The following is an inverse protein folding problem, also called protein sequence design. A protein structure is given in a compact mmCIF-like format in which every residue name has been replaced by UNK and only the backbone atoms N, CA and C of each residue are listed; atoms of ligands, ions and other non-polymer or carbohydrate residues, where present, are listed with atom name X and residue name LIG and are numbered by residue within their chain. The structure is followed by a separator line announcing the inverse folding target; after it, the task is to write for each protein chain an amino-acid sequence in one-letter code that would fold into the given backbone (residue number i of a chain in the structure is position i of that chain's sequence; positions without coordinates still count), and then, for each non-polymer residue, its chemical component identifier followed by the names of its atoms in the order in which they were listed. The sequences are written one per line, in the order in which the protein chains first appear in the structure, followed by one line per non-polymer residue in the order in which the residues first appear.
data_IF_788029212560
#
_entry.id   IF_788029212560
#
_cell.length_a   1.000
_cell.length_b   1.000
_cell.length_c   1.000
_cell.angle_alpha   90.00
_cell.angle_beta   90.00
_cell.angle_gamma   90.00
#
_symmetry.space_group_name_H-M   'P 1'
#
loop_
_entity.id
_entity.type
_entity.pdbx_description
1 polymer ?
2 non-polymer ?
3 water ?
#
# COMPACT_ATOMS: atom_id res chain seq x y z
N UNK A 1 35.77 6.70 -7.14
CA UNK A 1 34.47 6.96 -7.81
C UNK A 1 33.74 5.69 -8.17
N UNK A 2 34.35 4.89 -9.04
CA UNK A 2 33.70 3.65 -9.47
C UNK A 2 33.16 2.80 -8.33
N UNK A 3 33.96 2.64 -7.28
CA UNK A 3 33.53 1.84 -6.15
C UNK A 3 32.33 2.51 -5.48
N UNK A 4 32.51 3.76 -5.08
CA UNK A 4 31.45 4.49 -4.41
C UNK A 4 30.20 4.61 -5.27
N UNK A 5 30.38 4.79 -6.57
CA UNK A 5 29.24 4.89 -7.46
C UNK A 5 28.50 3.57 -7.39
N UNK A 6 29.24 2.47 -7.44
CA UNK A 6 28.61 1.17 -7.38
C UNK A 6 27.89 1.00 -6.05
N UNK A 7 28.43 1.63 -5.02
CA UNK A 7 27.82 1.56 -3.69
C UNK A 7 26.48 2.32 -3.70
N UNK A 8 26.46 3.51 -4.31
CA UNK A 8 25.24 4.27 -4.39
C UNK A 8 24.24 3.55 -5.27
N UNK A 9 24.74 2.90 -6.31
CA UNK A 9 23.87 2.18 -7.21
C UNK A 9 23.26 1.01 -6.47
N UNK A 10 24.07 0.32 -5.68
CA UNK A 10 23.62 -0.82 -4.90
C UNK A 10 22.60 -0.44 -3.83
N UNK A 11 22.81 0.70 -3.18
CA UNK A 11 21.91 1.17 -2.14
C UNK A 11 20.52 1.41 -2.70
N UNK A 12 20.47 2.03 -3.86
CA UNK A 12 19.22 2.36 -4.52
C UNK A 12 18.48 1.09 -4.94
N UNK A 13 19.21 0.17 -5.54
CA UNK A 13 18.58 -1.05 -6.00
C UNK A 13 17.98 -1.89 -4.87
N UNK A 14 18.61 -1.89 -3.70
CA UNK A 14 18.09 -2.67 -2.59
C UNK A 14 16.84 -2.00 -2.02
N UNK A 15 16.91 -0.68 -1.89
CA UNK A 15 15.79 0.09 -1.37
C UNK A 15 14.59 -0.11 -2.30
N UNK A 16 14.81 0.02 -3.60
CA UNK A 16 13.75 -0.18 -4.57
C UNK A 16 13.25 -1.62 -4.54
N UNK A 17 14.19 -2.54 -4.32
CA UNK A 17 13.85 -3.96 -4.25
C UNK A 17 12.81 -4.20 -3.15
N UNK A 18 13.14 -3.76 -1.94
CA UNK A 18 12.25 -3.93 -0.78
C UNK A 18 10.93 -3.26 -1.04
N UNK A 19 10.98 -1.97 -1.35
CA UNK A 19 9.76 -1.23 -1.61
C UNK A 19 8.90 -2.02 -2.59
N UNK A 20 9.49 -2.43 -3.70
CA UNK A 20 8.75 -3.17 -4.71
C UNK A 20 8.13 -4.46 -4.22
N UNK A 21 8.92 -5.31 -3.57
CA UNK A 21 8.36 -6.58 -3.11
C UNK A 21 7.27 -6.34 -2.08
N UNK A 22 7.49 -5.36 -1.22
CA UNK A 22 6.53 -5.03 -0.18
C UNK A 22 5.20 -4.58 -0.83
N UNK A 23 5.28 -3.67 -1.78
CA UNK A 23 4.10 -3.15 -2.44
C UNK A 23 3.31 -4.16 -3.22
N UNK A 24 4.00 -5.01 -3.98
CA UNK A 24 3.33 -6.04 -4.78
C UNK A 24 2.62 -7.02 -3.87
N UNK A 25 3.22 -7.29 -2.71
CA UNK A 25 2.60 -8.21 -1.78
C UNK A 25 1.30 -7.64 -1.22
N UNK A 26 1.29 -6.34 -0.93
CA UNK A 26 0.10 -5.69 -0.41
C UNK A 26 -1.00 -5.63 -1.45
N UNK A 27 -0.67 -5.19 -2.66
CA UNK A 27 -1.67 -5.09 -3.70
C UNK A 27 -2.24 -6.44 -4.10
N UNK A 28 -1.39 -7.45 -4.17
CA UNK A 28 -1.86 -8.79 -4.53
C UNK A 28 -2.82 -9.28 -3.45
N UNK A 29 -2.55 -8.92 -2.21
CA UNK A 29 -3.41 -9.33 -1.10
C UNK A 29 -4.78 -8.71 -1.26
N UNK A 30 -4.80 -7.41 -1.54
CA UNK A 30 -6.06 -6.71 -1.72
C UNK A 30 -6.83 -7.23 -2.92
N UNK A 31 -6.16 -7.41 -4.06
CA UNK A 31 -6.86 -7.92 -5.23
C UNK A 31 -7.51 -9.24 -4.84
N UNK A 32 -6.72 -10.13 -4.25
CA UNK A 32 -7.21 -11.44 -3.83
C UNK A 32 -8.39 -11.36 -2.86
N UNK A 33 -8.27 -10.54 -1.83
CA UNK A 33 -9.38 -10.39 -0.88
C UNK A 33 -10.64 -10.00 -1.63
N UNK A 34 -10.53 -8.97 -2.46
CA UNK A 34 -11.67 -8.48 -3.23
C UNK A 34 -12.32 -9.62 -4.00
N UNK A 35 -11.52 -10.37 -4.74
CA UNK A 35 -12.03 -11.47 -5.54
C UNK A 35 -12.69 -12.52 -4.64
N UNK A 36 -12.17 -12.68 -3.44
CA UNK A 36 -12.75 -13.66 -2.53
C UNK A 36 -14.11 -13.20 -2.06
N UNK A 37 -14.19 -11.94 -1.66
CA UNK A 37 -15.42 -11.34 -1.17
C UNK A 37 -16.50 -11.41 -2.26
N UNK A 38 -16.11 -11.11 -3.50
CA UNK A 38 -17.04 -11.14 -4.61
C UNK A 38 -17.51 -12.55 -4.92
N UNK A 39 -16.59 -13.51 -4.85
CA UNK A 39 -16.95 -14.91 -5.12
C UNK A 39 -17.95 -15.39 -4.10
N UNK A 40 -17.79 -14.90 -2.88
CA UNK A 40 -18.71 -15.26 -1.81
C UNK A 40 -20.10 -14.72 -2.08
N UNK A 41 -20.19 -13.43 -2.40
CA UNK A 41 -21.49 -12.85 -2.69
C UNK A 41 -22.18 -13.64 -3.79
N UNK A 42 -21.47 -13.89 -4.89
CA UNK A 42 -22.03 -14.63 -6.01
C UNK A 42 -22.58 -15.95 -5.55
N UNK A 43 -21.83 -16.61 -4.67
CA UNK A 43 -22.24 -17.90 -4.13
C UNK A 43 -23.50 -17.79 -3.28
N UNK A 44 -23.50 -16.87 -2.32
CA UNK A 44 -24.64 -16.66 -1.45
C UNK A 44 -25.86 -16.24 -2.23
N UNK A 45 -25.64 -15.49 -3.31
CA UNK A 45 -26.73 -15.05 -4.14
C UNK A 45 -27.37 -16.24 -4.83
N UNK A 46 -26.55 -17.15 -5.35
CA UNK A 46 -27.08 -18.33 -6.03
C UNK A 46 -27.95 -19.12 -5.07
N UNK A 47 -27.52 -19.21 -3.83
CA UNK A 47 -28.28 -19.93 -2.83
C UNK A 47 -29.58 -19.22 -2.57
N UNK A 48 -29.50 -17.90 -2.42
CA UNK A 48 -30.67 -17.07 -2.18
C UNK A 48 -31.68 -17.24 -3.32
N UNK A 49 -31.17 -17.24 -4.55
CA UNK A 49 -32.02 -17.40 -5.70
C UNK A 49 -32.76 -18.73 -5.75
N UNK A 50 -32.08 -19.80 -5.33
CA UNK A 50 -32.70 -21.13 -5.33
C UNK A 50 -33.84 -21.14 -4.34
N UNK A 51 -33.59 -20.58 -3.16
CA UNK A 51 -34.63 -20.49 -2.13
C UNK A 51 -35.82 -19.67 -2.65
N UNK A 52 -35.55 -18.65 -3.46
CA UNK A 52 -36.62 -17.82 -4.02
C UNK A 52 -37.44 -18.58 -5.05
N UNK A 53 -36.77 -19.34 -5.90
CA UNK A 53 -37.48 -20.13 -6.90
C UNK A 53 -38.43 -21.11 -6.19
N UNK A 54 -37.97 -21.71 -5.12
CA UNK A 54 -38.79 -22.63 -4.36
C UNK A 54 -39.99 -21.91 -3.76
N UNK A 55 -39.76 -20.73 -3.17
CA UNK A 55 -40.85 -19.97 -2.55
C UNK A 55 -41.92 -19.67 -3.59
N UNK A 56 -41.46 -19.39 -4.81
CA UNK A 56 -42.37 -19.09 -5.90
C UNK A 56 -43.19 -20.32 -6.27
N UNK A 57 -42.49 -21.43 -6.49
CA UNK A 57 -43.16 -22.65 -6.86
C UNK A 57 -44.21 -23.05 -5.83
N UNK A 58 -43.91 -22.84 -4.55
CA UNK A 58 -44.86 -23.19 -3.53
C UNK A 58 -46.08 -22.25 -3.54
N UNK A 59 -45.84 -20.96 -3.78
CA UNK A 59 -46.91 -19.97 -3.83
C UNK A 59 -47.83 -20.34 -4.99
N UNK A 60 -47.22 -20.64 -6.12
CA UNK A 60 -47.97 -21.03 -7.31
C UNK A 60 -48.81 -22.28 -7.03
N UNK A 61 -48.26 -23.21 -6.24
CA UNK A 61 -48.97 -24.43 -5.94
C UNK A 61 -50.18 -24.09 -5.09
N UNK A 62 -50.00 -23.22 -4.10
CA UNK A 62 -51.14 -22.81 -3.28
C UNK A 62 -52.16 -22.09 -4.16
N UNK A 63 -51.66 -21.22 -5.03
CA UNK A 63 -52.52 -20.48 -5.93
C UNK A 63 -53.35 -21.45 -6.81
N UNK A 64 -52.71 -22.46 -7.37
CA UNK A 64 -53.45 -23.41 -8.21
C UNK A 64 -54.44 -24.26 -7.42
N UNK A 65 -54.19 -24.45 -6.14
CA UNK A 65 -55.14 -25.19 -5.29
C UNK A 65 -56.34 -24.28 -5.03
N UNK A 66 -56.10 -22.98 -4.84
CA UNK A 66 -57.18 -22.02 -4.59
C UNK A 66 -58.09 -21.93 -5.80
N UNK A 67 -57.51 -22.05 -6.99
CA UNK A 67 -58.32 -22.00 -8.20
C UNK A 67 -59.38 -23.10 -8.18
N UNK A 68 -58.97 -24.29 -7.76
CA UNK A 68 -59.89 -25.40 -7.69
C UNK A 68 -60.98 -25.13 -6.69
N UNK A 69 -60.60 -24.57 -5.55
CA UNK A 69 -61.58 -24.24 -4.52
C UNK A 69 -62.60 -23.26 -5.09
N UNK A 70 -62.09 -22.15 -5.61
CA UNK A 70 -62.93 -21.13 -6.20
C UNK A 70 -63.95 -21.69 -7.18
N UNK A 71 -63.47 -22.44 -8.17
CA UNK A 71 -64.35 -22.98 -9.19
C UNK A 71 -65.42 -23.86 -8.57
N UNK A 72 -65.07 -24.56 -7.49
CA UNK A 72 -66.03 -25.45 -6.85
C UNK A 72 -66.97 -24.68 -5.96
N UNK A 73 -66.48 -23.63 -5.31
CA UNK A 73 -67.35 -22.85 -4.45
C UNK A 73 -68.38 -22.13 -5.30
N UNK A 74 -68.07 -21.86 -6.56
CA UNK A 74 -69.05 -21.20 -7.43
C UNK A 74 -70.10 -22.23 -7.81
N UNK A 75 -69.66 -23.39 -8.26
CA UNK A 75 -70.55 -24.48 -8.64
C UNK A 75 -71.46 -24.82 -7.44
N UNK A 76 -70.93 -24.69 -6.24
CA UNK A 76 -71.72 -24.96 -5.05
C UNK A 76 -72.80 -23.90 -4.96
N UNK A 77 -72.39 -22.63 -4.97
CA UNK A 77 -73.31 -21.52 -4.87
C UNK A 77 -74.51 -21.54 -5.80
N UNK A 78 -74.37 -22.11 -6.99
CA UNK A 78 -75.54 -22.19 -7.85
C UNK A 78 -76.55 -23.11 -7.18
N UNK A 79 -76.25 -23.47 -5.94
CA UNK A 79 -77.12 -24.29 -5.11
C UNK A 79 -77.43 -23.66 -3.79
N UNK B 1 38.42 -7.78 -6.30
CA UNK B 1 37.11 -8.46 -6.11
C UNK B 1 36.28 -7.85 -4.96
N UNK B 2 35.70 -6.70 -5.24
CA UNK B 2 34.85 -5.97 -4.30
C UNK B 2 34.18 -4.97 -5.20
N UNK B 3 34.69 -4.90 -6.42
CA UNK B 3 34.17 -4.04 -7.48
C UNK B 3 33.52 -5.02 -8.47
N UNK B 4 34.00 -6.26 -8.42
CA UNK B 4 33.46 -7.32 -9.27
C UNK B 4 32.28 -7.87 -8.50
N UNK B 5 32.34 -7.73 -7.18
CA UNK B 5 31.28 -8.18 -6.30
C UNK B 5 30.04 -7.28 -6.42
N UNK B 6 30.27 -5.96 -6.48
CA UNK B 6 29.18 -5.00 -6.62
C UNK B 6 28.57 -5.04 -8.02
N UNK B 7 29.42 -5.01 -9.04
CA UNK B 7 28.93 -5.07 -10.41
C UNK B 7 28.10 -6.34 -10.57
N UNK B 8 28.45 -7.37 -9.80
CA UNK B 8 27.74 -8.63 -9.85
C UNK B 8 26.38 -8.54 -9.18
N UNK B 9 26.38 -8.17 -7.90
CA UNK B 9 25.14 -8.03 -7.14
C UNK B 9 24.18 -7.03 -7.81
N UNK B 10 24.67 -5.83 -8.09
CA UNK B 10 23.87 -4.80 -8.72
C UNK B 10 23.18 -5.26 -10.00
N UNK B 11 23.95 -5.83 -10.92
CA UNK B 11 23.37 -6.31 -12.17
C UNK B 11 22.35 -7.42 -11.94
N UNK B 12 22.51 -8.13 -10.83
CA UNK B 12 21.60 -9.21 -10.48
C UNK B 12 20.25 -8.60 -10.09
N UNK B 13 20.26 -7.76 -9.05
CA UNK B 13 19.07 -7.08 -8.56
C UNK B 13 18.37 -6.38 -9.73
N UNK B 14 19.13 -5.51 -10.39
CA UNK B 14 18.69 -4.72 -11.53
C UNK B 14 17.85 -5.48 -12.56
N UNK B 15 18.09 -6.78 -12.71
CA UNK B 15 17.29 -7.54 -13.67
C UNK B 15 16.14 -8.24 -12.96
N UNK B 16 16.35 -8.61 -11.69
CA UNK B 16 15.31 -9.26 -10.89
C UNK B 16 14.13 -8.31 -10.83
N UNK B 17 14.41 -7.03 -10.57
CA UNK B 17 13.36 -6.04 -10.50
C UNK B 17 12.67 -5.88 -11.84
N UNK B 18 13.47 -5.84 -12.91
CA UNK B 18 12.90 -5.72 -14.23
C UNK B 18 11.91 -6.88 -14.37
N UNK B 19 12.27 -8.02 -13.79
CA UNK B 19 11.43 -9.20 -13.81
C UNK B 19 10.11 -8.92 -13.09
N UNK B 20 10.20 -8.70 -11.77
CA UNK B 20 9.02 -8.44 -10.95
C UNK B 20 8.09 -7.44 -11.63
N UNK B 21 8.61 -6.25 -11.94
CA UNK B 21 7.84 -5.20 -12.59
C UNK B 21 6.98 -5.75 -13.71
N UNK B 22 7.61 -6.43 -14.66
CA UNK B 22 6.93 -7.02 -15.81
C UNK B 22 5.90 -8.05 -15.40
N UNK B 23 6.29 -8.94 -14.48
CA UNK B 23 5.39 -9.99 -14.01
C UNK B 23 4.16 -9.48 -13.29
N UNK B 24 4.35 -8.66 -12.27
CA UNK B 24 3.21 -8.15 -11.53
C UNK B 24 2.26 -7.43 -12.46
N UNK B 25 2.82 -6.64 -13.37
CA UNK B 25 2.02 -5.89 -14.33
C UNK B 25 0.94 -6.76 -14.96
N UNK B 26 1.34 -7.92 -15.48
CA UNK B 26 0.40 -8.81 -16.12
C UNK B 26 -0.56 -9.42 -15.09
N UNK B 27 -0.02 -9.84 -13.96
CA UNK B 27 -0.82 -10.44 -12.90
C UNK B 27 -1.93 -9.48 -12.42
N UNK B 28 -1.54 -8.26 -12.02
CA UNK B 28 -2.50 -7.27 -11.57
C UNK B 28 -3.52 -7.03 -12.67
N UNK B 29 -3.00 -6.96 -13.90
CA UNK B 29 -3.83 -6.74 -15.07
C UNK B 29 -4.91 -7.81 -15.14
N UNK B 30 -4.55 -9.05 -14.81
CA UNK B 30 -5.54 -10.11 -14.84
C UNK B 30 -6.45 -10.05 -13.63
N UNK B 31 -5.90 -9.61 -12.49
CA UNK B 31 -6.71 -9.49 -11.26
C UNK B 31 -7.86 -8.52 -11.51
N UNK B 32 -7.55 -7.41 -12.16
CA UNK B 32 -8.52 -6.39 -12.50
C UNK B 32 -9.56 -6.90 -13.48
N UNK B 33 -9.16 -7.85 -14.33
CA UNK B 33 -10.08 -8.40 -15.32
C UNK B 33 -11.11 -9.25 -14.59
N UNK B 34 -10.63 -10.05 -13.66
CA UNK B 34 -11.48 -10.94 -12.88
C UNK B 34 -12.49 -10.11 -12.11
N UNK B 35 -11.96 -9.20 -11.28
CA UNK B 35 -12.79 -8.35 -10.46
C UNK B 35 -13.90 -7.70 -11.27
N UNK B 36 -13.57 -7.17 -12.43
CA UNK B 36 -14.59 -6.54 -13.26
C UNK B 36 -15.64 -7.55 -13.71
N UNK B 37 -15.17 -8.71 -14.13
CA UNK B 37 -16.03 -9.77 -14.61
C UNK B 37 -17.00 -10.20 -13.51
N UNK B 38 -16.48 -10.32 -12.30
CA UNK B 38 -17.31 -10.72 -11.17
C UNK B 38 -18.34 -9.67 -10.78
N UNK B 39 -17.97 -8.39 -10.87
CA UNK B 39 -18.88 -7.29 -10.52
C UNK B 39 -20.00 -7.29 -11.56
N UNK B 40 -19.62 -7.48 -12.81
CA UNK B 40 -20.61 -7.52 -13.87
C UNK B 40 -21.55 -8.69 -13.66
N UNK B 41 -21.04 -9.81 -13.17
CA UNK B 41 -21.89 -10.96 -12.92
C UNK B 41 -22.84 -10.69 -11.77
N UNK B 42 -22.33 -10.05 -10.72
CA UNK B 42 -23.17 -9.75 -9.58
C UNK B 42 -24.31 -8.83 -10.01
N UNK B 43 -24.01 -7.87 -10.87
CA UNK B 43 -25.03 -6.95 -11.32
C UNK B 43 -26.09 -7.70 -12.14
N UNK B 44 -25.64 -8.50 -13.09
CA UNK B 44 -26.55 -9.26 -13.94
C UNK B 44 -27.44 -10.14 -13.09
N UNK B 45 -26.87 -10.75 -12.06
CA UNK B 45 -27.65 -11.61 -11.17
C UNK B 45 -28.66 -10.77 -10.42
N UNK B 46 -28.24 -9.62 -9.91
CA UNK B 46 -29.15 -8.74 -9.16
C UNK B 46 -30.34 -8.38 -10.05
N UNK B 47 -30.07 -8.09 -11.32
CA UNK B 47 -31.15 -7.75 -12.22
C UNK B 47 -32.10 -8.93 -12.35
N UNK B 48 -31.54 -10.10 -12.65
CA UNK B 48 -32.34 -11.31 -12.79
C UNK B 48 -33.15 -11.55 -11.52
N UNK B 49 -32.52 -11.36 -10.37
CA UNK B 49 -33.24 -11.54 -9.10
C UNK B 49 -34.39 -10.57 -9.02
N UNK B 50 -34.14 -9.34 -9.46
CA UNK B 50 -35.15 -8.29 -9.45
C UNK B 50 -36.34 -8.74 -10.27
N UNK B 51 -36.08 -9.19 -11.50
CA UNK B 51 -37.13 -9.65 -12.38
C UNK B 51 -37.97 -10.76 -11.70
N UNK B 52 -37.27 -11.73 -11.08
CA UNK B 52 -37.96 -12.82 -10.39
C UNK B 52 -38.83 -12.34 -9.27
N UNK B 53 -38.39 -11.30 -8.56
CA UNK B 53 -39.17 -10.76 -7.47
C UNK B 53 -40.44 -10.08 -8.00
N UNK B 54 -40.37 -9.53 -9.20
CA UNK B 54 -41.56 -8.90 -9.77
C UNK B 54 -42.58 -10.00 -10.04
N UNK B 55 -42.16 -11.01 -10.80
CA UNK B 55 -43.02 -12.13 -11.12
C UNK B 55 -43.63 -12.70 -9.84
N UNK B 56 -42.82 -12.80 -8.80
CA UNK B 56 -43.32 -13.31 -7.53
C UNK B 56 -44.42 -12.39 -6.97
N UNK B 57 -44.20 -11.09 -7.16
CA UNK B 57 -45.14 -10.10 -6.66
C UNK B 57 -46.50 -10.18 -7.35
N UNK B 58 -46.51 -10.30 -8.67
CA UNK B 58 -47.75 -10.44 -9.43
C UNK B 58 -48.49 -11.66 -8.90
N UNK B 59 -47.80 -12.79 -8.85
CA UNK B 59 -48.40 -14.02 -8.36
C UNK B 59 -48.97 -13.84 -6.98
N UNK B 60 -48.21 -13.24 -6.07
CA UNK B 60 -48.72 -13.06 -4.72
C UNK B 60 -49.98 -12.20 -4.72
N UNK B 61 -50.06 -11.24 -5.63
CA UNK B 61 -51.24 -10.38 -5.67
C UNK B 61 -52.44 -11.22 -6.11
N UNK B 62 -52.25 -12.02 -7.15
CA UNK B 62 -53.31 -12.88 -7.66
C UNK B 62 -53.81 -13.85 -6.60
N UNK B 63 -52.88 -14.39 -5.82
CA UNK B 63 -53.25 -15.33 -4.77
C UNK B 63 -54.07 -14.67 -3.68
N UNK B 64 -53.69 -13.46 -3.30
CA UNK B 64 -54.42 -12.71 -2.26
C UNK B 64 -55.83 -12.32 -2.73
N UNK B 65 -55.95 -11.98 -4.00
CA UNK B 65 -57.23 -11.61 -4.58
C UNK B 65 -58.12 -12.84 -4.50
N UNK B 66 -57.54 -14.00 -4.78
CA UNK B 66 -58.27 -15.25 -4.72
C UNK B 66 -58.75 -15.49 -3.31
N UNK B 67 -57.83 -15.36 -2.34
CA UNK B 67 -58.16 -15.56 -0.93
C UNK B 67 -59.41 -14.76 -0.60
N UNK B 68 -59.31 -13.45 -0.78
CA UNK B 68 -60.41 -12.54 -0.53
C UNK B 68 -61.69 -13.13 -1.15
N UNK B 69 -61.70 -13.22 -2.47
CA UNK B 69 -62.84 -13.75 -3.22
C UNK B 69 -63.42 -15.02 -2.59
N UNK B 70 -62.55 -15.88 -2.08
CA UNK B 70 -63.00 -17.12 -1.48
C UNK B 70 -63.74 -16.86 -0.18
N UNK B 71 -63.15 -16.05 0.68
CA UNK B 71 -63.79 -15.74 1.96
C UNK B 71 -65.25 -15.38 1.71
N UNK B 72 -65.49 -14.62 0.65
CA UNK B 72 -66.80 -14.18 0.24
C UNK B 72 -67.72 -15.36 -0.06
N UNK B 73 -67.36 -16.15 -1.07
CA UNK B 73 -68.17 -17.30 -1.45
C UNK B 73 -68.43 -18.24 -0.28
N UNK B 74 -67.59 -18.19 0.75
CA UNK B 74 -67.81 -19.08 1.89
C UNK B 74 -68.74 -18.43 2.91
N UNK B 75 -69.05 -17.15 2.69
CA UNK B 75 -69.97 -16.41 3.56
C UNK B 75 -71.32 -16.41 2.85
N UNK B 76 -71.29 -16.28 1.52
CA UNK B 76 -72.50 -16.29 0.72
C UNK B 76 -73.07 -17.69 0.74
N UNK B 77 -72.58 -18.49 1.69
CA UNK B 77 -73.04 -19.86 1.89
C UNK B 77 -73.37 -20.00 3.35
N UNK B 78 -72.65 -19.27 4.19
CA UNK B 78 -72.92 -19.27 5.62
C UNK B 78 -74.18 -18.40 5.79
N UNK B 79 -75.26 -18.85 5.15
CA UNK B 79 -76.51 -18.11 5.19
C UNK B 79 -76.64 -17.33 3.89
N UNK C 10 -3.13 27.40 -2.40
CA UNK C 10 -1.89 26.55 -2.33
C UNK C 10 -1.85 25.57 -3.49
N UNK C 11 -0.98 24.57 -3.40
CA UNK C 11 -0.86 23.56 -4.46
C UNK C 11 -1.61 22.28 -4.07
N UNK C 12 -1.69 21.35 -5.02
CA UNK C 12 -2.36 20.08 -4.77
C UNK C 12 -1.58 19.32 -3.70
N UNK C 13 -2.26 18.51 -2.91
CA UNK C 13 -1.59 17.74 -1.87
C UNK C 13 -0.54 16.79 -2.45
N UNK C 14 -0.76 16.30 -3.67
CA UNK C 14 0.20 15.41 -4.30
C UNK C 14 1.50 16.20 -4.46
N UNK C 15 1.41 17.35 -5.10
CA UNK C 15 2.58 18.20 -5.31
C UNK C 15 3.29 18.54 -4.00
N UNK C 16 2.53 18.76 -2.94
CA UNK C 16 3.16 19.06 -1.67
C UNK C 16 3.95 17.86 -1.21
N UNK C 17 3.38 16.68 -1.41
CA UNK C 17 4.05 15.45 -1.00
C UNK C 17 5.32 15.29 -1.81
N UNK C 18 5.21 15.55 -3.11
CA UNK C 18 6.37 15.39 -3.97
C UNK C 18 7.52 16.25 -3.45
N UNK C 19 7.19 17.46 -2.99
CA UNK C 19 8.22 18.35 -2.49
C UNK C 19 8.76 17.88 -1.16
N UNK C 20 7.90 17.29 -0.33
CA UNK C 20 8.37 16.80 0.96
C UNK C 20 9.38 15.67 0.69
N UNK C 21 9.03 14.78 -0.23
CA UNK C 21 9.90 13.68 -0.59
C UNK C 21 11.26 14.17 -1.05
N UNK C 22 11.24 15.14 -1.96
CA UNK C 22 12.47 15.68 -2.49
C UNK C 22 13.40 16.29 -1.44
N UNK C 23 12.81 16.96 -0.46
CA UNK C 23 13.58 17.56 0.61
C UNK C 23 14.15 16.48 1.52
N UNK C 24 13.37 15.44 1.79
CA UNK C 24 13.87 14.36 2.64
C UNK C 24 14.99 13.64 1.89
N UNK C 25 14.87 13.54 0.57
CA UNK C 25 15.90 12.87 -0.22
C UNK C 25 17.26 13.54 -0.07
N UNK C 26 17.30 14.86 -0.12
CA UNK C 26 18.57 15.56 0.04
C UNK C 26 19.12 15.35 1.44
N UNK C 27 18.25 15.34 2.44
CA UNK C 27 18.71 15.12 3.80
C UNK C 27 19.35 13.74 3.87
N UNK C 28 18.66 12.76 3.30
CA UNK C 28 19.12 11.39 3.31
C UNK C 28 20.46 11.25 2.62
N UNK C 29 20.60 11.87 1.46
CA UNK C 29 21.85 11.81 0.71
C UNK C 29 23.02 12.34 1.54
N UNK C 30 22.81 13.48 2.19
CA UNK C 30 23.83 14.09 3.03
C UNK C 30 24.17 13.19 4.19
N UNK C 31 23.16 12.59 4.81
CA UNK C 31 23.41 11.68 5.92
C UNK C 31 24.32 10.54 5.47
N UNK C 32 23.93 9.88 4.39
CA UNK C 32 24.68 8.76 3.86
C UNK C 32 26.11 9.18 3.49
N UNK C 33 26.27 10.42 3.07
CA UNK C 33 27.58 10.91 2.69
C UNK C 33 28.45 11.03 3.93
N UNK C 34 27.89 11.62 4.98
CA UNK C 34 28.58 11.76 6.24
C UNK C 34 29.00 10.38 6.74
N UNK C 35 28.07 9.44 6.72
CA UNK C 35 28.33 8.09 7.16
C UNK C 35 29.45 7.46 6.35
N UNK C 36 29.39 7.61 5.04
CA UNK C 36 30.42 7.02 4.20
C UNK C 36 31.82 7.56 4.47
N UNK C 37 31.93 8.87 4.69
CA UNK C 37 33.23 9.46 4.91
C UNK C 37 33.78 9.13 6.29
N UNK C 38 32.91 9.02 7.27
CA UNK C 38 33.37 8.67 8.61
C UNK C 38 33.87 7.23 8.57
N UNK C 39 33.24 6.40 7.74
CA UNK C 39 33.66 5.01 7.63
C UNK C 39 35.02 4.92 6.96
N UNK C 40 35.26 5.79 5.99
CA UNK C 40 36.53 5.82 5.28
C UNK C 40 37.61 6.29 6.20
N UNK C 41 37.24 7.18 7.12
CA UNK C 41 38.20 7.69 8.08
C UNK C 41 38.61 6.58 9.05
N UNK C 42 37.62 5.80 9.50
CA UNK C 42 37.89 4.72 10.43
C UNK C 42 38.79 3.69 9.78
N UNK C 43 38.50 3.38 8.52
CA UNK C 43 39.28 2.41 7.77
C UNK C 43 40.72 2.85 7.66
N UNK C 44 40.92 4.13 7.41
CA UNK C 44 42.25 4.69 7.28
C UNK C 44 43.01 4.63 8.59
N UNK C 45 42.35 5.08 9.65
CA UNK C 45 42.93 5.09 10.98
C UNK C 45 43.32 3.66 11.36
N UNK C 46 42.47 2.69 11.04
CA UNK C 46 42.78 1.30 11.34
C UNK C 46 44.05 0.87 10.64
N UNK C 47 44.20 1.27 9.38
CA UNK C 47 45.39 0.91 8.61
C UNK C 47 46.65 1.55 9.15
N UNK C 48 46.54 2.83 9.49
CA UNK C 48 47.68 3.54 10.04
C UNK C 48 48.14 2.94 11.38
N UNK C 49 47.18 2.57 12.22
CA UNK C 49 47.51 1.98 13.50
C UNK C 49 48.20 0.64 13.32
N UNK C 50 47.79 -0.12 12.31
CA UNK C 50 48.40 -1.42 12.07
C UNK C 50 49.83 -1.19 11.59
N UNK C 51 50.03 -0.14 10.79
CA UNK C 51 51.35 0.17 10.25
C UNK C 51 52.26 0.57 11.41
N UNK C 52 51.76 1.48 12.25
CA UNK C 52 52.54 1.93 13.39
C UNK C 52 52.81 0.77 14.37
N UNK C 53 51.79 -0.02 14.66
CA UNK C 53 51.96 -1.15 15.56
C UNK C 53 53.12 -2.03 15.10
N UNK C 54 53.26 -2.21 13.79
CA UNK C 54 54.36 -3.03 13.31
C UNK C 54 55.71 -2.37 13.59
N UNK C 55 55.76 -1.04 13.53
CA UNK C 55 57.01 -0.34 13.79
C UNK C 55 57.33 -0.55 15.27
N UNK C 56 56.32 -0.45 16.11
CA UNK C 56 56.50 -0.64 17.55
C UNK C 56 57.05 -2.04 17.81
N UNK C 57 56.38 -3.06 17.26
CA UNK C 57 56.81 -4.42 17.47
C UNK C 57 58.22 -4.65 16.97
N UNK C 58 58.59 -3.99 15.88
CA UNK C 58 59.94 -4.16 15.40
C UNK C 58 60.96 -3.49 16.33
N UNK C 59 60.66 -2.29 16.80
CA UNK C 59 61.57 -1.61 17.72
C UNK C 59 61.75 -2.47 18.98
N UNK C 60 60.63 -3.06 19.43
CA UNK C 60 60.63 -3.90 20.61
C UNK C 60 61.55 -5.09 20.40
N UNK C 61 61.51 -5.64 19.19
CA UNK C 61 62.34 -6.80 18.84
C UNK C 61 63.82 -6.43 18.89
N UNK C 62 64.14 -5.25 18.37
CA UNK C 62 65.54 -4.80 18.37
C UNK C 62 65.97 -4.50 19.82
N UNK C 63 65.07 -3.93 20.59
CA UNK C 63 65.34 -3.60 21.98
C UNK C 63 65.74 -4.86 22.73
N UNK C 64 64.95 -5.90 22.57
CA UNK C 64 65.22 -7.17 23.24
C UNK C 64 66.54 -7.78 22.80
N UNK C 65 66.93 -7.56 21.55
CA UNK C 65 68.20 -8.09 21.09
C UNK C 65 69.35 -7.30 21.71
N UNK C 66 69.09 -6.05 22.05
CA UNK C 66 70.12 -5.21 22.66
C UNK C 66 70.32 -5.66 24.11
N UNK C 67 69.22 -6.06 24.75
CA UNK C 67 69.28 -6.53 26.14
C UNK C 67 70.15 -7.78 26.25
N UNK C 68 70.15 -8.60 25.20
CA UNK C 68 70.96 -9.80 25.18
C UNK C 68 72.41 -9.37 25.01
N UNK C 69 72.64 -8.49 24.05
CA UNK C 69 73.98 -8.02 23.76
C UNK C 69 74.65 -7.47 25.00
N UNK C 70 73.90 -6.67 25.76
CA UNK C 70 74.43 -6.09 26.98
C UNK C 70 74.71 -7.18 27.99
N UNK C 71 73.74 -8.06 28.19
CA UNK C 71 73.89 -9.16 29.13
C UNK C 71 75.18 -9.91 28.84
N UNK C 72 75.54 -9.99 27.55
CA UNK C 72 76.77 -10.66 27.18
C UNK C 72 77.99 -9.90 27.71
N UNK C 73 78.09 -8.61 27.36
CA UNK C 73 79.21 -7.81 27.85
C UNK C 73 79.25 -7.89 29.36
N UNK C 74 78.14 -7.62 30.03
CA UNK C 74 78.11 -7.67 31.48
C UNK C 74 78.55 -9.05 31.97
N UNK C 75 78.30 -10.09 31.17
CA UNK C 75 78.70 -11.44 31.55
C UNK C 75 80.21 -11.50 31.46
N UNK C 76 80.74 -10.90 30.39
CA UNK C 76 82.17 -10.86 30.17
C UNK C 76 82.95 -10.13 31.26
N UNK C 77 82.34 -9.12 31.88
CA UNK C 77 83.03 -8.39 32.92
C UNK C 77 82.89 -8.99 34.30
N UNK C 78 81.84 -9.79 34.50
CA UNK C 78 81.61 -10.42 35.79
C UNK C 78 82.54 -11.62 35.92
N UNK C 79 83.34 -11.87 34.88
CA UNK C 79 84.26 -13.00 34.87
C UNK C 79 85.30 -13.00 35.97
N UNK D 3 -13.35 19.71 -1.03
CA UNK D 3 -14.85 19.48 -1.00
C UNK D 3 -15.15 18.01 -1.37
N UNK D 4 -16.42 17.61 -1.37
CA UNK D 4 -16.77 16.21 -1.57
C UNK D 4 -15.88 15.10 -2.15
N UNK D 5 -15.41 15.16 -3.38
CA UNK D 5 -14.56 14.03 -3.77
C UNK D 5 -13.13 14.37 -3.29
N UNK D 6 -12.72 15.61 -3.52
CA UNK D 6 -11.42 16.12 -3.14
C UNK D 6 -11.09 16.07 -1.65
N UNK D 7 -12.04 16.49 -0.82
CA UNK D 7 -11.83 16.47 0.62
C UNK D 7 -11.50 15.02 1.01
N UNK D 8 -12.08 14.08 0.27
CA UNK D 8 -11.86 12.68 0.53
C UNK D 8 -10.44 12.24 0.23
N UNK D 9 -9.96 12.59 -0.97
CA UNK D 9 -8.60 12.22 -1.37
C UNK D 9 -7.61 13.01 -0.54
N UNK D 10 -7.89 14.31 -0.36
CA UNK D 10 -7.00 15.16 0.41
C UNK D 10 -6.90 14.68 1.84
N UNK D 11 -7.92 13.94 2.27
CA UNK D 11 -7.96 13.37 3.60
C UNK D 11 -6.95 12.21 3.64
N UNK D 12 -7.05 11.32 2.66
CA UNK D 12 -6.13 10.18 2.57
C UNK D 12 -4.72 10.64 2.35
N UNK D 13 -4.55 11.70 1.55
CA UNK D 13 -3.23 12.22 1.30
C UNK D 13 -2.58 12.73 2.59
N UNK D 14 -3.37 13.39 3.43
CA UNK D 14 -2.88 13.93 4.70
C UNK D 14 -2.37 12.78 5.53
N UNK D 15 -3.07 11.67 5.49
CA UNK D 15 -2.65 10.53 6.27
C UNK D 15 -1.30 10.05 5.74
N UNK D 16 -1.18 10.03 4.41
CA UNK D 16 0.05 9.61 3.76
C UNK D 16 1.19 10.56 4.10
N UNK D 17 0.90 11.85 4.14
CA UNK D 17 1.93 12.83 4.49
C UNK D 17 2.44 12.58 5.89
N UNK D 18 1.54 12.25 6.79
CA UNK D 18 1.96 12.00 8.15
C UNK D 18 2.91 10.83 8.09
N UNK D 19 2.45 9.73 7.48
CA UNK D 19 3.26 8.53 7.37
C UNK D 19 4.64 8.81 6.80
N UNK D 20 4.70 9.71 5.81
CA UNK D 20 5.97 10.06 5.20
C UNK D 20 6.91 10.65 6.23
N UNK D 21 6.41 11.66 6.94
CA UNK D 21 7.15 12.35 7.98
C UNK D 21 7.56 11.39 9.10
N UNK D 22 6.65 10.50 9.46
CA UNK D 22 6.96 9.55 10.51
C UNK D 22 8.02 8.59 9.97
N UNK D 23 7.90 8.22 8.70
CA UNK D 23 8.86 7.31 8.11
C UNK D 23 10.25 7.91 8.04
N UNK D 24 10.36 9.18 7.63
CA UNK D 24 11.68 9.75 7.57
C UNK D 24 12.27 10.09 8.93
N UNK D 25 11.42 10.30 9.91
CA UNK D 25 11.92 10.62 11.24
C UNK D 25 12.71 9.41 11.74
N UNK D 26 12.16 8.22 11.52
CA UNK D 26 12.82 7.01 11.96
C UNK D 26 14.06 6.71 11.12
N UNK D 27 14.04 7.10 9.85
CA UNK D 27 15.18 6.86 8.98
C UNK D 27 16.28 7.84 9.36
N UNK D 28 15.88 9.08 9.65
CA UNK D 28 16.81 10.13 10.04
C UNK D 28 17.41 9.87 11.41
N UNK D 29 16.61 9.27 12.30
CA UNK D 29 17.10 8.97 13.64
C UNK D 29 18.18 7.91 13.54
N UNK D 30 17.95 6.90 12.70
CA UNK D 30 18.90 5.82 12.50
C UNK D 30 20.23 6.32 11.99
N UNK D 31 20.18 7.31 11.10
CA UNK D 31 21.41 7.89 10.57
C UNK D 31 22.17 8.51 11.73
N UNK D 32 21.52 9.44 12.40
CA UNK D 32 22.10 10.14 13.54
C UNK D 32 22.73 9.15 14.51
N UNK D 33 22.05 8.05 14.77
CA UNK D 33 22.59 7.03 15.66
C UNK D 33 23.93 6.59 15.09
N UNK D 34 23.88 5.96 13.93
CA UNK D 34 25.07 5.49 13.24
C UNK D 34 26.15 6.56 13.24
N UNK D 35 25.82 7.75 12.78
CA UNK D 35 26.80 8.84 12.74
C UNK D 35 27.39 9.04 14.13
N UNK D 36 26.56 8.87 15.15
CA UNK D 36 27.04 9.05 16.50
C UNK D 36 28.03 7.96 16.89
N UNK D 37 27.66 6.70 16.68
CA UNK D 37 28.56 5.63 17.06
C UNK D 37 29.90 5.77 16.31
N UNK D 38 29.85 6.15 15.04
CA UNK D 38 31.08 6.31 14.27
C UNK D 38 31.96 7.42 14.82
N UNK D 39 31.35 8.54 15.16
CA UNK D 39 32.11 9.67 15.69
C UNK D 39 32.76 9.25 17.01
N UNK D 40 32.05 8.45 17.81
CA UNK D 40 32.60 7.99 19.07
C UNK D 40 33.79 7.11 18.79
N UNK D 41 33.60 6.17 17.87
CA UNK D 41 34.65 5.26 17.49
C UNK D 41 35.90 6.02 17.04
N UNK D 42 35.70 7.11 16.32
CA UNK D 42 36.80 7.93 15.83
C UNK D 42 37.61 8.53 16.97
N UNK D 43 36.91 9.05 17.97
CA UNK D 43 37.55 9.66 19.12
C UNK D 43 38.31 8.61 19.93
N UNK D 44 37.70 7.45 20.14
CA UNK D 44 38.36 6.40 20.90
C UNK D 44 39.69 6.03 20.26
N UNK D 45 39.69 5.90 18.94
CA UNK D 45 40.90 5.56 18.22
C UNK D 45 41.93 6.68 18.27
N UNK D 46 41.46 7.92 18.22
CA UNK D 46 42.36 9.05 18.25
C UNK D 46 43.14 9.00 19.56
N UNK D 47 42.44 8.66 20.63
CA UNK D 47 43.04 8.58 21.95
C UNK D 47 44.02 7.42 22.01
N UNK D 48 43.57 6.24 21.61
CA UNK D 48 44.41 5.05 21.63
C UNK D 48 45.69 5.27 20.83
N UNK D 49 45.57 5.83 19.63
CA UNK D 49 46.74 6.07 18.83
C UNK D 49 47.70 7.03 19.56
N UNK D 50 47.18 8.06 20.20
CA UNK D 50 48.02 9.03 20.90
C UNK D 50 48.85 8.31 21.96
N UNK D 51 48.20 7.42 22.67
CA UNK D 51 48.86 6.65 23.70
C UNK D 51 49.98 5.80 23.07
N UNK D 52 49.66 5.05 22.02
CA UNK D 52 50.66 4.23 21.36
C UNK D 52 51.90 5.03 20.96
N UNK D 53 51.68 6.20 20.36
CA UNK D 53 52.78 7.06 19.96
C UNK D 53 53.66 7.43 21.15
N UNK D 54 53.05 7.64 22.31
CA UNK D 54 53.80 7.98 23.50
C UNK D 54 54.65 6.76 23.83
N UNK D 55 54.01 5.61 23.87
CA UNK D 55 54.71 4.37 24.16
C UNK D 55 55.88 4.15 23.19
N UNK D 56 55.70 4.53 21.94
CA UNK D 56 56.78 4.34 20.97
C UNK D 56 57.94 5.25 21.36
N UNK D 57 57.60 6.48 21.75
CA UNK D 57 58.58 7.45 22.16
C UNK D 57 59.35 6.94 23.39
N UNK D 58 58.61 6.35 24.33
CA UNK D 58 59.26 5.84 25.52
C UNK D 58 60.18 4.70 25.20
N UNK D 59 59.74 3.80 24.33
CA UNK D 59 60.58 2.66 23.98
C UNK D 59 61.83 3.13 23.27
N UNK D 60 61.73 4.17 22.44
CA UNK D 60 62.93 4.64 21.76
C UNK D 60 63.91 5.27 22.76
N UNK D 61 63.39 5.88 23.82
CA UNK D 61 64.30 6.47 24.81
C UNK D 61 65.04 5.36 25.56
N UNK D 62 64.34 4.27 25.82
CA UNK D 62 64.95 3.13 26.48
C UNK D 62 66.06 2.59 25.58
N UNK D 63 65.79 2.45 24.29
CA UNK D 63 66.80 1.96 23.37
C UNK D 63 68.01 2.87 23.37
N UNK D 64 67.79 4.17 23.51
CA UNK D 64 68.91 5.09 23.49
C UNK D 64 69.82 4.86 24.69
N UNK D 65 69.24 4.62 25.86
CA UNK D 65 70.04 4.35 27.06
C UNK D 65 70.88 3.10 26.77
N UNK D 66 70.21 2.06 26.28
CA UNK D 66 70.89 0.81 25.95
C UNK D 66 71.98 1.01 24.89
N UNK D 67 71.72 1.84 23.88
CA UNK D 67 72.74 2.07 22.85
C UNK D 67 73.99 2.76 23.37
N UNK D 68 73.82 3.63 24.36
CA UNK D 68 74.96 4.33 24.93
C UNK D 68 75.71 3.35 25.83
N UNK D 69 74.95 2.55 26.58
CA UNK D 69 75.54 1.57 27.48
C UNK D 69 76.41 0.60 26.68
N UNK D 70 75.91 0.17 25.53
CA UNK D 70 76.64 -0.75 24.66
C UNK D 70 77.92 -0.15 24.08
N UNK D 71 77.85 1.10 23.63
CA UNK D 71 79.03 1.77 23.09
C UNK D 71 80.07 1.91 24.19
N UNK D 72 79.59 2.07 25.43
CA UNK D 72 80.48 2.20 26.59
C UNK D 72 81.21 0.88 26.79
N UNK D 73 80.45 -0.20 26.89
CA UNK D 73 81.00 -1.53 27.07
C UNK D 73 82.04 -1.85 26.00
N UNK D 74 81.71 -1.55 24.75
CA UNK D 74 82.63 -1.84 23.69
C UNK D 74 83.94 -1.13 23.88
N UNK D 75 83.87 0.14 24.28
CA UNK D 75 85.10 0.90 24.51
C UNK D 75 85.86 0.21 25.64
N UNK D 76 85.17 -0.02 26.75
CA UNK D 76 85.73 -0.65 27.94
C UNK D 76 86.42 -1.98 27.62
N UNK D 77 85.93 -2.67 26.59
CA UNK D 77 86.49 -3.96 26.17
C UNK D 77 87.55 -3.81 25.09
N UNK D 78 87.98 -2.59 24.84
CA UNK D 78 89.00 -2.38 23.84
C UNK D 78 90.34 -2.21 24.53
N UNK D 79 90.60 -3.10 25.49
CA UNK D 79 91.84 -3.06 26.24
C UNK D 79 91.74 -3.93 27.48
N UNK D 80 90.66 -3.72 28.25
CA UNK D 80 90.40 -4.46 29.48
C UNK D 80 91.06 -5.84 29.51
N UNK E 10 -59.37 9.77 5.26
CA UNK E 10 -60.57 9.62 6.15
C UNK E 10 -61.58 8.60 5.60
N UNK E 11 -62.64 8.36 6.38
CA UNK E 11 -63.72 7.42 6.08
C UNK E 11 -63.95 6.91 4.65
N UNK E 12 -64.51 7.72 3.75
CA UNK E 12 -64.77 7.21 2.41
C UNK E 12 -63.56 6.59 1.74
N UNK E 13 -63.80 5.61 0.88
CA UNK E 13 -62.72 4.95 0.19
C UNK E 13 -61.93 5.92 -0.67
N UNK E 14 -62.61 6.89 -1.29
CA UNK E 14 -61.92 7.88 -2.11
C UNK E 14 -60.90 8.64 -1.28
N UNK E 15 -61.31 9.04 -0.09
CA UNK E 15 -60.42 9.76 0.82
C UNK E 15 -59.26 8.87 1.24
N UNK E 16 -59.54 7.58 1.44
CA UNK E 16 -58.49 6.66 1.85
C UNK E 16 -57.47 6.54 0.73
N UNK E 17 -57.95 6.49 -0.51
CA UNK E 17 -57.06 6.39 -1.66
C UNK E 17 -56.21 7.64 -1.77
N UNK E 18 -56.82 8.81 -1.58
CA UNK E 18 -56.10 10.05 -1.65
C UNK E 18 -54.98 10.05 -0.62
N UNK E 19 -55.31 9.59 0.59
CA UNK E 19 -54.30 9.56 1.65
C UNK E 19 -53.14 8.63 1.30
N UNK E 20 -53.45 7.46 0.74
CA UNK E 20 -52.39 6.53 0.34
C UNK E 20 -51.52 7.12 -0.77
N UNK E 21 -52.16 7.77 -1.73
CA UNK E 21 -51.41 8.36 -2.83
C UNK E 21 -50.51 9.46 -2.32
N UNK E 22 -50.98 10.22 -1.34
CA UNK E 22 -50.14 11.29 -0.82
C UNK E 22 -48.97 10.73 -0.05
N UNK E 23 -49.23 9.70 0.77
CA UNK E 23 -48.16 9.09 1.53
C UNK E 23 -47.10 8.52 0.61
N UNK E 24 -47.52 7.86 -0.47
CA UNK E 24 -46.54 7.32 -1.39
C UNK E 24 -45.73 8.40 -2.06
N UNK E 25 -46.42 9.44 -2.53
CA UNK E 25 -45.77 10.56 -3.22
C UNK E 25 -44.55 11.03 -2.43
N UNK E 26 -44.66 11.01 -1.12
CA UNK E 26 -43.57 11.43 -0.25
C UNK E 26 -42.42 10.44 -0.42
N UNK E 27 -42.75 9.15 -0.38
CA UNK E 27 -41.74 8.12 -0.54
C UNK E 27 -41.07 8.21 -1.90
N UNK E 28 -41.87 8.25 -2.96
CA UNK E 28 -41.32 8.35 -4.33
C UNK E 28 -40.38 9.54 -4.46
N UNK E 29 -40.71 10.64 -3.80
CA UNK E 29 -39.89 11.85 -3.87
C UNK E 29 -38.57 11.66 -3.16
N UNK E 30 -38.61 11.02 -2.00
CA UNK E 30 -37.39 10.76 -1.26
C UNK E 30 -36.44 9.84 -2.05
N UNK E 31 -37.01 8.82 -2.71
CA UNK E 31 -36.22 7.90 -3.52
C UNK E 31 -35.51 8.66 -4.62
N UNK E 32 -36.26 9.53 -5.31
CA UNK E 32 -35.67 10.29 -6.40
C UNK E 32 -34.55 11.21 -5.89
N UNK E 33 -34.71 11.69 -4.67
CA UNK E 33 -33.72 12.57 -4.07
C UNK E 33 -32.43 11.78 -3.80
N UNK E 34 -32.59 10.62 -3.17
CA UNK E 34 -31.47 9.76 -2.87
C UNK E 34 -30.75 9.41 -4.16
N UNK E 35 -31.52 8.97 -5.16
CA UNK E 35 -30.95 8.63 -6.44
C UNK E 35 -30.13 9.79 -7.01
N UNK E 36 -30.78 10.95 -7.16
CA UNK E 36 -30.08 12.10 -7.70
C UNK E 36 -28.78 12.43 -6.98
N UNK E 37 -28.82 12.31 -5.66
CA UNK E 37 -27.67 12.55 -4.82
C UNK E 37 -26.53 11.57 -5.18
N UNK E 38 -26.85 10.27 -5.12
CA UNK E 38 -25.89 9.23 -5.45
C UNK E 38 -25.28 9.50 -6.82
N UNK E 39 -26.11 9.88 -7.77
CA UNK E 39 -25.60 10.17 -9.10
C UNK E 39 -24.58 11.30 -9.06
N UNK E 40 -24.83 12.31 -8.23
CA UNK E 40 -23.91 13.43 -8.12
C UNK E 40 -22.59 12.92 -7.55
N UNK E 41 -22.72 12.14 -6.47
CA UNK E 41 -21.54 11.59 -5.81
C UNK E 41 -20.67 10.80 -6.79
N UNK E 42 -21.31 10.03 -7.66
CA UNK E 42 -20.61 9.25 -8.65
C UNK E 42 -19.83 10.11 -9.62
N UNK E 43 -20.50 11.09 -10.21
CA UNK E 43 -19.85 12.00 -11.16
C UNK E 43 -18.72 12.78 -10.49
N UNK E 44 -18.96 13.19 -9.27
CA UNK E 44 -17.99 13.93 -8.48
C UNK E 44 -16.73 13.05 -8.36
N UNK E 45 -16.90 11.78 -8.02
CA UNK E 45 -15.77 10.88 -7.88
C UNK E 45 -15.03 10.70 -9.21
N UNK E 46 -15.78 10.45 -10.28
CA UNK E 46 -15.12 10.26 -11.57
C UNK E 46 -14.18 11.43 -11.85
N UNK E 47 -14.62 12.64 -11.49
CA UNK E 47 -13.84 13.84 -11.73
C UNK E 47 -12.60 13.90 -10.83
N UNK E 48 -12.78 13.57 -9.55
CA UNK E 48 -11.68 13.57 -8.61
C UNK E 48 -10.63 12.51 -9.00
N UNK E 49 -11.09 11.34 -9.43
CA UNK E 49 -10.17 10.29 -9.86
C UNK E 49 -9.42 10.74 -11.10
N UNK E 50 -10.07 11.57 -11.92
CA UNK E 50 -9.44 12.08 -13.14
C UNK E 50 -8.35 13.08 -12.75
N UNK E 51 -8.65 13.91 -11.76
CA UNK E 51 -7.70 14.89 -11.29
C UNK E 51 -6.45 14.16 -10.79
N UNK E 52 -6.64 13.23 -9.86
CA UNK E 52 -5.54 12.47 -9.28
C UNK E 52 -4.77 11.68 -10.33
N UNK E 53 -5.47 11.03 -11.25
CA UNK E 53 -4.78 10.26 -12.28
C UNK E 53 -3.80 11.14 -13.04
N UNK E 54 -4.09 12.42 -13.12
CA UNK E 54 -3.21 13.34 -13.83
C UNK E 54 -1.97 13.63 -12.99
N UNK E 55 -2.19 13.82 -11.70
CA UNK E 55 -1.08 14.09 -10.79
C UNK E 55 -0.15 12.90 -10.84
N UNK E 56 -0.73 11.71 -10.92
CA UNK E 56 0.05 10.49 -10.98
C UNK E 56 0.84 10.42 -12.27
N UNK E 57 0.15 10.66 -13.39
CA UNK E 57 0.79 10.62 -14.70
C UNK E 57 1.95 11.60 -14.78
N UNK E 58 1.82 12.74 -14.12
CA UNK E 58 2.88 13.72 -14.13
C UNK E 58 4.08 13.19 -13.34
N UNK E 59 3.80 12.64 -12.16
CA UNK E 59 4.85 12.09 -11.31
C UNK E 59 5.56 10.95 -12.02
N UNK E 60 4.78 10.09 -12.68
CA UNK E 60 5.31 8.95 -13.41
C UNK E 60 6.25 9.38 -14.53
N UNK E 61 5.94 10.50 -15.17
CA UNK E 61 6.78 10.98 -16.25
C UNK E 61 8.08 11.48 -15.68
N UNK E 62 7.99 12.27 -14.62
CA UNK E 62 9.15 12.83 -13.93
C UNK E 62 10.05 11.70 -13.42
N UNK E 63 9.43 10.60 -13.03
CA UNK E 63 10.17 9.46 -12.52
C UNK E 63 10.95 8.78 -13.65
N UNK E 64 10.28 8.47 -14.75
CA UNK E 64 10.94 7.80 -15.88
C UNK E 64 12.06 8.66 -16.46
N UNK E 65 11.96 9.97 -16.24
CA UNK E 65 12.95 10.93 -16.69
C UNK E 65 14.17 10.72 -15.82
N UNK E 66 13.93 10.59 -14.51
CA UNK E 66 14.99 10.38 -13.54
C UNK E 66 15.75 9.09 -13.84
N UNK E 67 15.03 8.07 -14.27
CA UNK E 67 15.63 6.79 -14.63
C UNK E 67 16.66 7.00 -15.72
N UNK E 68 16.28 7.73 -16.75
CA UNK E 68 17.18 8.02 -17.88
C UNK E 68 18.39 8.75 -17.32
N UNK E 69 18.13 9.86 -16.66
CA UNK E 69 19.17 10.68 -16.05
C UNK E 69 20.14 9.84 -15.21
N UNK E 70 19.64 8.82 -14.54
CA UNK E 70 20.48 7.98 -13.72
C UNK E 70 21.30 7.02 -14.59
N UNK E 71 20.67 6.50 -15.64
CA UNK E 71 21.37 5.57 -16.52
C UNK E 71 22.61 6.23 -17.10
N UNK E 72 22.50 7.51 -17.46
CA UNK E 72 23.61 8.24 -18.04
C UNK E 72 24.67 8.56 -17.01
N UNK E 73 24.25 8.96 -15.81
CA UNK E 73 25.20 9.27 -14.74
C UNK E 73 26.01 8.01 -14.44
N UNK E 74 25.32 6.88 -14.36
CA UNK E 74 25.98 5.62 -14.09
C UNK E 74 26.95 5.31 -15.21
N UNK E 75 26.58 5.68 -16.43
CA UNK E 75 27.44 5.43 -17.59
C UNK E 75 28.75 6.19 -17.47
N UNK E 76 28.67 7.41 -16.96
CA UNK E 76 29.88 8.20 -16.80
C UNK E 76 30.72 7.71 -15.64
N UNK E 77 30.09 7.01 -14.70
CA UNK E 77 30.82 6.51 -13.55
C UNK E 77 31.25 5.04 -13.69
N UNK E 78 31.55 4.65 -14.91
CA UNK E 78 32.03 3.31 -15.20
C UNK E 78 33.27 3.59 -16.05
N UNK E 79 33.84 4.77 -15.80
CA UNK E 79 35.02 5.24 -16.48
C UNK E 79 35.10 6.75 -16.43
N UNK F 6 -75.62 -0.34 -5.27
CA UNK F 6 -75.48 0.64 -4.15
C UNK F 6 -73.99 0.90 -3.90
N UNK F 7 -73.59 0.98 -2.64
CA UNK F 7 -72.18 1.23 -2.31
C UNK F 7 -71.43 -0.06 -2.03
N UNK F 8 -71.90 -1.14 -2.64
CA UNK F 8 -71.25 -2.42 -2.48
C UNK F 8 -70.03 -2.31 -3.36
N UNK F 9 -70.14 -1.50 -4.40
CA UNK F 9 -69.04 -1.27 -5.33
C UNK F 9 -67.90 -0.51 -4.66
N UNK F 10 -67.88 -0.60 -3.33
CA UNK F 10 -66.81 -0.02 -2.54
C UNK F 10 -65.77 -1.08 -2.86
N UNK F 11 -66.28 -2.21 -3.34
CA UNK F 11 -65.47 -3.35 -3.75
C UNK F 11 -64.66 -2.95 -4.96
N UNK F 12 -65.29 -2.26 -5.91
CA UNK F 12 -64.54 -1.84 -7.09
C UNK F 12 -63.49 -0.81 -6.66
N UNK F 13 -63.84 0.05 -5.70
CA UNK F 13 -62.90 1.04 -5.20
C UNK F 13 -61.88 0.28 -4.37
N UNK F 14 -62.32 -0.84 -3.79
CA UNK F 14 -61.45 -1.68 -2.99
C UNK F 14 -60.36 -2.31 -3.85
N UNK F 15 -60.73 -2.72 -5.06
CA UNK F 15 -59.78 -3.33 -5.96
C UNK F 15 -58.82 -2.23 -6.34
N UNK F 16 -59.37 -1.07 -6.70
CA UNK F 16 -58.56 0.08 -7.07
C UNK F 16 -57.56 0.38 -6.00
N UNK F 17 -58.05 0.48 -4.77
CA UNK F 17 -57.19 0.79 -3.64
C UNK F 17 -56.04 -0.22 -3.48
N UNK F 18 -56.31 -1.50 -3.78
CA UNK F 18 -55.26 -2.50 -3.64
C UNK F 18 -54.37 -2.48 -4.87
N UNK F 19 -54.92 -2.09 -6.02
CA UNK F 19 -54.11 -1.99 -7.22
C UNK F 19 -53.12 -0.85 -7.04
N UNK F 20 -53.54 0.19 -6.31
CA UNK F 20 -52.65 1.32 -6.05
C UNK F 20 -51.48 0.84 -5.23
N UNK F 21 -51.77 0.12 -4.16
CA UNK F 21 -50.73 -0.43 -3.29
C UNK F 21 -49.77 -1.29 -4.09
N UNK F 22 -50.32 -2.14 -4.94
CA UNK F 22 -49.48 -3.03 -5.73
C UNK F 22 -48.58 -2.20 -6.64
N UNK F 23 -49.15 -1.22 -7.32
CA UNK F 23 -48.37 -0.36 -8.21
C UNK F 23 -47.29 0.42 -7.47
N UNK F 24 -47.57 0.84 -6.24
CA UNK F 24 -46.58 1.57 -5.46
C UNK F 24 -45.38 0.63 -5.31
N UNK F 25 -45.65 -0.58 -4.85
CA UNK F 25 -44.62 -1.59 -4.60
C UNK F 25 -43.68 -1.75 -5.79
N UNK F 26 -44.23 -1.90 -7.00
CA UNK F 26 -43.40 -2.02 -8.18
C UNK F 26 -42.46 -0.81 -8.24
N UNK F 27 -43.03 0.39 -8.06
CA UNK F 27 -42.23 1.62 -8.09
C UNK F 27 -41.11 1.58 -7.04
N UNK F 28 -41.49 1.28 -5.80
CA UNK F 28 -40.53 1.21 -4.71
C UNK F 28 -39.41 0.23 -5.03
N UNK F 29 -39.76 -0.94 -5.54
CA UNK F 29 -38.78 -1.95 -5.90
C UNK F 29 -37.84 -1.38 -6.96
N UNK F 30 -38.40 -0.81 -8.02
CA UNK F 30 -37.54 -0.24 -9.05
C UNK F 30 -36.62 0.83 -8.49
N UNK F 31 -37.12 1.62 -7.56
CA UNK F 31 -36.29 2.68 -6.98
C UNK F 31 -35.12 2.10 -6.19
N UNK F 32 -35.43 1.07 -5.41
CA UNK F 32 -34.43 0.41 -4.57
C UNK F 32 -33.37 -0.27 -5.44
N UNK F 33 -33.77 -0.78 -6.59
CA UNK F 33 -32.81 -1.42 -7.47
C UNK F 33 -31.81 -0.40 -7.96
N UNK F 34 -32.32 0.75 -8.37
CA UNK F 34 -31.46 1.81 -8.87
C UNK F 34 -30.55 2.26 -7.75
N UNK F 35 -31.12 2.46 -6.58
CA UNK F 35 -30.31 2.89 -5.43
C UNK F 35 -29.22 1.87 -5.14
N UNK F 36 -29.58 0.59 -5.11
CA UNK F 36 -28.58 -0.43 -4.85
C UNK F 36 -27.49 -0.46 -5.92
N UNK F 37 -27.86 -0.27 -7.19
CA UNK F 37 -26.87 -0.30 -8.26
C UNK F 37 -25.88 0.84 -8.09
N UNK F 38 -26.42 2.03 -7.87
CA UNK F 38 -25.60 3.20 -7.67
C UNK F 38 -24.65 3.00 -6.51
N UNK F 39 -25.15 2.40 -5.44
CA UNK F 39 -24.32 2.17 -4.27
C UNK F 39 -23.20 1.17 -4.56
N UNK F 40 -23.47 0.16 -5.38
CA UNK F 40 -22.42 -0.80 -5.71
C UNK F 40 -21.34 -0.11 -6.53
N UNK F 41 -21.77 0.76 -7.44
CA UNK F 41 -20.81 1.49 -8.28
C UNK F 41 -19.90 2.35 -7.43
N UNK F 42 -20.50 2.98 -6.43
CA UNK F 42 -19.76 3.86 -5.53
C UNK F 42 -18.74 3.05 -4.75
N UNK F 43 -19.18 1.92 -4.21
CA UNK F 43 -18.28 1.08 -3.44
C UNK F 43 -17.13 0.63 -4.34
N UNK F 44 -17.45 0.24 -5.55
CA UNK F 44 -16.41 -0.23 -6.46
C UNK F 44 -15.39 0.85 -6.76
N UNK F 45 -15.86 2.08 -6.95
CA UNK F 45 -14.96 3.21 -7.23
C UNK F 45 -14.11 3.53 -5.99
N UNK F 46 -14.69 3.39 -4.81
CA UNK F 46 -13.93 3.67 -3.61
C UNK F 46 -12.73 2.75 -3.54
N UNK F 47 -12.96 1.46 -3.74
CA UNK F 47 -11.89 0.47 -3.70
C UNK F 47 -10.82 0.80 -4.73
N UNK F 48 -11.26 1.15 -5.93
CA UNK F 48 -10.30 1.46 -6.97
C UNK F 48 -9.50 2.71 -6.60
N UNK F 49 -10.16 3.74 -6.06
CA UNK F 49 -9.42 4.94 -5.69
C UNK F 49 -8.39 4.66 -4.58
N UNK F 50 -8.75 3.80 -3.65
CA UNK F 50 -7.83 3.50 -2.57
C UNK F 50 -6.57 2.88 -3.17
N UNK F 51 -6.72 2.04 -4.18
CA UNK F 51 -5.55 1.42 -4.79
C UNK F 51 -4.70 2.47 -5.49
N UNK F 52 -5.35 3.35 -6.24
CA UNK F 52 -4.60 4.39 -6.92
C UNK F 52 -3.79 5.21 -5.93
N UNK F 53 -4.40 5.54 -4.80
CA UNK F 53 -3.68 6.33 -3.80
C UNK F 53 -2.48 5.55 -3.27
N UNK F 54 -2.64 4.24 -3.07
CA UNK F 54 -1.52 3.45 -2.59
C UNK F 54 -0.43 3.40 -3.65
N UNK F 55 -0.84 3.23 -4.90
CA UNK F 55 0.15 3.19 -5.98
C UNK F 55 0.84 4.53 -6.12
N UNK F 56 0.14 5.61 -5.79
CA UNK F 56 0.77 6.92 -5.90
C UNK F 56 1.87 7.05 -4.86
N UNK F 57 1.57 6.58 -3.66
CA UNK F 57 2.53 6.65 -2.56
C UNK F 57 3.72 5.72 -2.82
N UNK F 58 3.44 4.56 -3.42
CA UNK F 58 4.49 3.61 -3.73
C UNK F 58 5.45 4.23 -4.71
N UNK F 59 4.88 4.89 -5.72
CA UNK F 59 5.69 5.53 -6.75
C UNK F 59 6.55 6.62 -6.12
N UNK F 60 5.99 7.35 -5.17
CA UNK F 60 6.77 8.41 -4.56
C UNK F 60 7.92 7.83 -3.76
N UNK F 61 7.75 6.61 -3.26
CA UNK F 61 8.81 6.00 -2.49
C UNK F 61 9.93 5.54 -3.43
N UNK F 62 9.57 5.15 -4.64
CA UNK F 62 10.59 4.76 -5.58
C UNK F 62 11.37 6.00 -5.94
N UNK F 63 10.67 7.12 -6.13
CA UNK F 63 11.36 8.37 -6.48
C UNK F 63 12.34 8.78 -5.38
N UNK F 64 11.96 8.56 -4.14
CA UNK F 64 12.80 8.87 -2.99
C UNK F 64 14.15 8.19 -3.17
N UNK F 65 14.13 6.90 -3.48
CA UNK F 65 15.38 6.20 -3.68
C UNK F 65 16.18 6.82 -4.83
N UNK F 66 15.52 7.04 -5.96
CA UNK F 66 16.21 7.62 -7.13
C UNK F 66 16.79 9.00 -6.81
N UNK F 67 16.03 9.84 -6.14
CA UNK F 67 16.53 11.17 -5.83
C UNK F 67 17.78 11.08 -4.97
N UNK F 68 17.81 10.11 -4.07
CA UNK F 68 19.00 9.98 -3.21
C UNK F 68 20.14 9.47 -4.08
N UNK F 69 19.84 8.49 -4.93
CA UNK F 69 20.84 7.93 -5.80
C UNK F 69 21.51 9.02 -6.62
N UNK F 70 20.71 9.88 -7.24
CA UNK F 70 21.26 10.96 -8.06
C UNK F 70 22.04 11.96 -7.23
N UNK F 71 21.50 12.35 -6.08
CA UNK F 71 22.20 13.30 -5.22
C UNK F 71 23.59 12.72 -4.93
N UNK F 72 23.65 11.40 -4.78
CA UNK F 72 24.91 10.72 -4.49
C UNK F 72 25.86 10.80 -5.68
N UNK F 73 25.37 10.47 -6.87
CA UNK F 73 26.24 10.51 -8.04
C UNK F 73 26.80 11.93 -8.23
N UNK F 74 25.95 12.94 -8.06
CA UNK F 74 26.42 14.31 -8.23
C UNK F 74 27.56 14.64 -7.28
N UNK F 75 27.44 14.21 -6.03
CA UNK F 75 28.50 14.45 -5.05
C UNK F 75 29.81 13.84 -5.53
N UNK F 76 29.77 12.60 -5.99
CA UNK F 76 30.96 11.93 -6.47
C UNK F 76 31.60 12.73 -7.60
N UNK F 77 30.75 13.26 -8.49
CA UNK F 77 31.19 14.05 -9.63
C UNK F 77 31.53 15.51 -9.27
N UNK F 78 32.11 15.69 -8.09
CA UNK F 78 32.51 17.03 -7.61
C UNK F 78 34.01 17.05 -7.35
N UNK F 79 34.68 15.95 -7.71
CA UNK F 79 36.12 15.85 -7.51
C UNK F 79 36.71 14.68 -8.27
#
# INVERSE_FOLDING_TARGET
CEVDALKGTNESLERQMREMEENFAVEAANYQDTIGRLQDEIQNMKEEMARHLREYQDLLNVKMALDIEIATYRKLLEGEESRI
CEVDALKGTNESLERQMREMEENFAVEAANYQDTIGRLQDEIQNMKEEMARHLREYQDLLNVKMALDIEIATYRKLLEGEESRI
CEVDALKGTNESLERQMREMEENFAVEAANYQDTIGRLQDEIQNMKEEMARHLREYQDLLNVKMALDIEIATYRKLLEGEESRI
CEVDALKGTNESLERQMREMEENFAVEAANYQDTIGRLQDEIQNMKEEMARHLREYQDLLNVKMALDIEIATYRKLLEGEESRI
CEVDALKGTNESLERQMREMEENFAVEAANYQDTIGRLQDEIQNMKEEMARHLREYQDLLNVKMALDIEIATYRKLLEGEESRI
CEVDALKGTNESLERQMREMEENFAVEAANYQDTIGRLQDEIQNMKEEMARHLREYQDLLNVKMALDIEIATYRKLLEGEESRI
#
